data_IF_324763434611
#
_entry.id   IF_324763434611
#
_cell.length_a   1.000
_cell.length_b   1.000
_cell.length_c   1.000
_cell.angle_alpha   90.00
_cell.angle_beta   90.00
_cell.angle_gamma   90.00
#
_symmetry.space_group_name_H-M   'P 1'
#
loop_
_entity.id
_entity.type
_entity.pdbx_description
1 polymer ?
#
# COMPACT_ATOMS: atom_id res chain seq x y z
N UNK A 1 1.72 -65.06 8.25
CA UNK A 1 2.95 -66.31 7.85
C UNK A 1 4.21 -65.23 8.29
N UNK A 2 4.99 -64.69 9.65
CA UNK A 2 5.00 -65.09 10.97
C UNK A 2 5.58 -64.08 11.89
N UNK A 3 4.88 -63.06 12.93
CA UNK A 3 4.83 -63.95 14.23
C UNK A 3 6.29 -63.46 14.65
N UNK A 4 6.87 -63.10 15.77
CA UNK A 4 7.64 -63.17 16.83
C UNK A 4 7.16 -61.53 17.41
N UNK A 5 6.49 -61.63 18.37
CA UNK A 5 6.37 -61.87 20.15
C UNK A 5 7.54 -60.73 21.23
N UNK A 6 6.77 -59.87 21.65
CA UNK A 6 6.25 -59.19 22.74
C UNK A 6 7.48 -60.10 24.12
N UNK A 7 8.09 -59.34 24.59
CA UNK A 7 7.76 -59.20 26.47
C UNK A 7 8.50 -58.18 27.51
N UNK A 8 7.46 -57.28 27.77
CA UNK A 8 8.19 -56.71 29.30
C UNK A 8 9.21 -56.34 29.59
N UNK A 9 9.14 -55.23 30.44
CA UNK A 9 8.31 -54.76 31.42
C UNK A 9 8.05 -53.06 32.01
N UNK A 10 7.20 -52.63 32.38
CA UNK A 10 6.80 -52.02 33.31
C UNK A 10 7.83 -51.06 33.82
N UNK A 11 7.33 -49.40 33.85
CA UNK A 11 6.83 -49.04 35.05
C UNK A 11 5.51 -48.09 34.58
N UNK A 12 4.52 -48.00 35.52
CA UNK A 12 3.31 -47.17 35.68
C UNK A 12 4.06 -46.50 36.21
N UNK A 13 3.31 -45.08 36.33
CA UNK A 13 2.93 -44.05 37.57
C UNK A 13 2.44 -42.89 36.72
N UNK A 14 0.80 -43.20 36.29
CA UNK A 14 -0.18 -42.38 37.48
C UNK A 14 0.15 -40.97 37.81
N UNK A 15 -0.48 -40.01 37.75
CA UNK A 15 -2.38 -40.06 37.45
C UNK A 15 -3.39 -38.65 36.64
N UNK A 16 -4.05 -38.71 36.43
CA UNK A 16 -4.78 -38.11 36.69
C UNK A 16 -5.04 -36.61 36.77
N UNK A 17 -5.82 -35.43 36.24
CA UNK A 17 -6.82 -35.15 37.06
C UNK A 17 -7.59 -34.36 36.06
N UNK A 18 -8.57 -34.41 35.58
CA UNK A 18 -9.84 -33.16 35.16
C UNK A 18 -10.08 -31.91 34.29
N UNK A 19 -11.09 -32.21 33.29
CA UNK A 19 -11.44 -30.93 33.14
C UNK A 19 -11.74 -29.59 33.33
N UNK A 20 -11.67 -28.41 32.58
CA UNK A 20 -12.68 -27.16 32.58
C UNK A 20 -12.46 -26.37 31.42
N UNK A 21 -12.77 -26.45 30.45
CA UNK A 21 -13.25 -24.46 29.88
C UNK A 21 -13.15 -23.55 30.90
N UNK A 22 -12.04 -22.75 30.40
CA UNK A 22 -12.21 -21.28 30.80
C UNK A 22 -11.61 -20.58 29.95
N UNK A 23 -12.49 -20.13 29.01
CA UNK A 23 -12.16 -18.59 28.17
C UNK A 23 -11.57 -17.64 29.22
N UNK A 24 -10.14 -17.16 28.97
CA UNK A 24 -9.91 -16.20 29.69
C UNK A 24 -9.12 -15.39 28.37
N UNK A 25 -9.70 -14.48 27.40
CA UNK A 25 -8.74 -13.38 26.88
C UNK A 25 -8.30 -12.25 27.75
N UNK A 26 -7.24 -12.11 27.82
CA UNK A 26 -6.48 -11.17 28.55
C UNK A 26 -6.79 -10.08 27.76
N UNK A 27 -7.73 -8.74 27.97
CA UNK A 27 -7.23 -7.24 28.13
C UNK A 27 -6.59 -7.15 28.74
N UNK A 28 -5.46 -7.15 28.64
CA UNK A 28 -4.33 -6.00 29.83
C UNK A 28 -2.64 -5.95 29.25
N UNK A 29 -3.13 -4.16 28.20
CA UNK A 29 -2.27 -3.60 28.31
C UNK A 29 -0.39 -4.19 28.40
N UNK A 30 -0.23 -3.82 27.23
CA UNK A 30 1.43 -4.09 26.29
C UNK A 30 1.78 -2.49 26.72
N UNK A 31 2.61 -2.07 28.03
CA UNK A 31 3.61 -0.96 28.17
C UNK A 31 3.87 -0.57 26.82
N UNK A 32 4.94 0.45 26.83
CA UNK A 32 5.13 0.59 25.20
C UNK A 32 7.05 -0.18 25.49
N UNK A 33 6.89 -0.87 24.04
CA UNK A 33 8.31 -1.45 23.83
C UNK A 33 9.16 -0.76 22.65
N UNK A 34 9.67 0.43 23.76
CA UNK A 34 11.06 1.21 22.90
C UNK A 34 11.65 0.34 22.26
N UNK A 35 12.06 0.57 21.65
CA UNK A 35 13.54 0.05 20.68
C UNK A 35 13.16 -1.35 19.50
N UNK A 36 12.07 -1.56 18.55
CA UNK A 36 12.50 -2.02 17.51
C UNK A 36 13.34 -1.34 16.94
N UNK A 37 14.12 -1.04 15.32
CA UNK A 37 14.42 -0.60 14.54
C UNK A 37 13.58 -0.28 13.80
N UNK A 38 12.74 0.38 13.59
CA UNK A 38 11.85 1.15 12.05
C UNK A 38 12.65 0.70 11.20
N UNK A 39 11.89 -0.55 9.88
CA UNK A 39 12.66 -0.83 9.00
C UNK A 39 12.52 0.36 8.60
N UNK A 40 12.95 0.38 7.22
CA UNK A 40 12.60 1.95 6.31
C UNK A 40 11.36 1.17 5.36
N UNK A 41 10.37 1.97 6.33
CA UNK A 41 9.01 1.87 5.60
C UNK A 41 8.95 2.51 4.47
N UNK A 42 9.12 2.04 3.13
CA UNK A 42 8.85 2.84 2.06
C UNK A 42 7.27 3.59 2.68
N UNK A 43 7.36 4.89 2.56
CA UNK A 43 6.43 6.11 2.97
C UNK A 43 5.62 6.35 1.71
N UNK A 44 6.21 5.85 0.63
CA UNK A 44 5.13 6.41 -0.55
C UNK A 44 4.63 5.09 -1.20
N UNK A 45 4.95 3.68 -0.92
CA UNK A 45 4.42 2.56 -1.40
C UNK A 45 2.97 2.60 -1.47
N UNK A 46 2.02 3.08 -0.85
CA UNK A 46 0.83 2.63 -0.95
C UNK A 46 0.64 4.27 -2.46
N UNK A 47 1.26 5.44 -2.02
CA UNK A 47 1.15 5.82 -3.33
C UNK A 47 1.34 5.50 -4.51
N UNK A 48 2.31 5.02 -4.88
CA UNK A 48 3.00 4.29 -5.66
C UNK A 48 1.76 3.05 -6.36
N UNK A 49 1.48 2.97 -5.44
CA UNK A 49 0.36 1.73 -6.01
C UNK A 49 -0.71 2.25 -6.89
N UNK A 50 -1.60 3.43 -6.32
CA UNK A 50 -2.67 4.14 -6.79
C UNK A 50 -1.94 4.87 -7.55
N UNK A 51 -0.79 5.22 -8.13
CA UNK A 51 -0.03 6.00 -8.93
C UNK A 51 -0.06 5.16 -10.54
N UNK A 52 0.41 3.56 -9.89
CA UNK A 52 0.35 2.80 -11.02
C UNK A 52 -0.94 2.43 -11.41
N UNK A 53 -1.68 2.30 -10.70
CA UNK A 53 -3.89 2.13 -11.40
C UNK A 53 -4.10 3.05 -11.77
N UNK A 54 -4.19 4.22 -11.89
CA UNK A 54 -4.58 5.27 -11.68
C UNK A 54 -4.21 6.45 -12.73
N UNK A 55 -3.33 6.56 -13.18
CA UNK A 55 -2.09 7.74 -13.52
C UNK A 55 -1.15 7.23 -14.51
N UNK A 56 -0.67 5.68 -14.31
CA UNK A 56 0.53 5.53 -15.20
C UNK A 56 0.04 5.20 -16.75
N UNK A 57 -1.20 4.81 -17.09
CA UNK A 57 -1.71 4.52 -18.35
C UNK A 57 -1.61 5.50 -19.19
N UNK A 58 -1.57 7.29 -18.89
CA UNK A 58 -1.52 7.97 -19.76
C UNK A 58 -0.21 8.70 -19.17
N UNK A 59 0.15 9.06 -17.82
CA UNK A 59 1.31 9.37 -17.42
C UNK A 59 2.92 8.61 -17.38
N UNK A 60 2.71 7.38 -18.07
CA UNK A 60 3.95 6.82 -18.52
C UNK A 60 4.27 5.97 -16.63
N UNK A 61 5.15 5.36 -16.83
CA UNK A 61 5.31 4.60 -15.05
C UNK A 61 6.45 5.09 -14.70
N UNK A 62 7.20 6.43 -15.57
CA UNK A 62 8.53 7.02 -14.95
C UNK A 62 7.99 8.54 -15.32
N UNK A 63 7.00 8.91 -15.34
CA UNK A 63 5.87 10.02 -15.14
C UNK A 63 6.75 11.28 -16.46
N UNK A 64 6.79 10.44 -17.84
CA UNK A 64 7.33 11.04 -18.97
C UNK A 64 6.00 11.91 -19.82
N UNK A 65 4.74 11.07 -19.43
CA UNK A 65 3.74 11.46 -20.40
C UNK A 65 4.24 10.87 -21.71
N UNK A 66 3.66 12.38 -22.60
CA UNK A 66 3.63 11.61 -24.23
C UNK A 66 2.03 11.56 -24.89
N UNK A 67 2.45 11.35 -26.22
CA UNK A 67 1.37 10.95 -26.78
C UNK A 67 0.33 9.69 -26.42
N UNK A 68 -0.97 9.73 -26.49
CA UNK A 68 -1.74 8.54 -25.42
C UNK A 68 -3.29 9.04 -26.44
N UNK A 69 -3.73 8.03 -26.49
CA UNK A 69 -5.48 8.35 -26.82
C UNK A 69 -6.33 7.85 -25.81
N UNK A 70 -7.36 8.90 -25.60
CA UNK A 70 -8.42 9.23 -25.16
C UNK A 70 -9.93 9.11 -25.86
N UNK A 71 -10.77 8.88 -25.83
CA UNK A 71 -11.84 8.64 -26.71
C UNK A 71 -11.34 8.35 -27.86
N UNK A 72 -10.98 8.14 -28.58
CA UNK A 72 -10.39 8.03 -29.99
C UNK A 72 -9.82 9.42 -30.47
N UNK A 73 -9.30 9.93 -30.02
CA UNK A 73 -8.41 11.15 -29.82
C UNK A 73 -7.05 11.23 -29.28
N UNK A 74 -6.04 11.76 -30.24
CA UNK A 74 -4.93 11.73 -29.67
C UNK A 74 -4.66 12.84 -29.12
N UNK A 75 -4.08 13.31 -27.72
CA UNK A 75 -3.65 13.96 -26.88
C UNK A 75 -2.27 13.93 -25.99
N UNK A 76 -2.08 14.90 -25.41
CA UNK A 76 -0.32 15.06 -25.28
C UNK A 76 -0.35 14.93 -23.83
N UNK A 77 0.02 14.09 -23.20
CA UNK A 77 0.18 14.53 -21.68
C UNK A 77 1.38 14.84 -21.01
N UNK A 78 1.32 16.09 -20.64
CA UNK A 78 2.50 16.58 -19.88
C UNK A 78 3.12 16.19 -19.45
N UNK A 79 4.62 16.19 -19.74
CA UNK A 79 5.60 15.16 -18.68
C UNK A 79 5.84 15.79 -17.24
N UNK A 80 5.36 15.06 -16.01
CA UNK A 80 5.84 15.55 -14.78
C UNK A 80 7.08 15.68 -14.34
N UNK A 81 7.80 15.91 -15.01
CA UNK A 81 9.63 16.51 -14.99
C UNK A 81 9.49 17.25 -15.40
N UNK A 82 8.62 17.99 -16.63
CA UNK A 82 8.53 19.38 -16.88
C UNK A 82 8.70 20.25 -15.88
N UNK A 83 9.64 21.55 -15.51
CA UNK A 83 9.90 22.87 -14.67
C UNK A 83 8.51 23.53 -14.43
N UNK A 84 7.98 23.49 -15.69
CA UNK A 84 6.86 24.42 -15.38
C UNK A 84 5.21 23.82 -15.02
N UNK A 85 5.55 22.29 -15.25
CA UNK A 85 4.41 21.61 -14.60
C UNK A 85 4.87 21.51 -12.98
N UNK A 86 6.24 21.17 -12.74
CA UNK A 86 6.66 21.24 -11.31
C UNK A 86 6.82 22.56 -10.56
N UNK A 87 6.39 23.51 -11.37
CA UNK A 87 6.15 24.98 -10.28
C UNK A 87 4.78 25.28 -10.22
N UNK A 88 3.85 24.72 -10.65
CA UNK A 88 2.66 24.57 -9.89
C UNK A 88 2.55 24.34 -8.59
N UNK A 89 1.60 24.84 -7.34
CA UNK A 89 1.46 24.40 -6.23
C UNK A 89 0.53 22.97 -6.03
N UNK A 90 0.84 22.73 -4.84
CA UNK A 90 0.06 21.40 -4.42
C UNK A 90 -1.14 21.09 -4.62
N UNK A 91 -1.74 22.56 -4.49
CA UNK A 91 -2.97 22.94 -4.62
C UNK A 91 -4.11 22.42 -5.81
N UNK A 92 -3.20 23.41 -7.02
CA UNK A 92 -2.94 23.06 -8.31
C UNK A 92 -3.06 21.78 -8.49
N UNK A 93 -2.40 20.63 -8.13
CA UNK A 93 -2.12 19.64 -8.37
C UNK A 93 -3.19 18.52 -7.86
N UNK A 94 -3.74 18.68 -6.53
CA UNK A 94 -4.61 18.36 -5.77
C UNK A 94 -6.25 18.41 -6.54
N UNK A 95 -6.28 19.74 -6.52
CA UNK A 95 -7.24 20.25 -7.67
C UNK A 95 -7.67 19.66 -8.98
N UNK A 96 -6.34 18.99 -10.16
CA UNK A 96 -6.52 18.70 -10.71
C UNK A 96 -6.41 17.27 -11.21
N UNK A 97 -6.35 16.46 -9.85
CA UNK A 97 -6.47 14.91 -9.34
C UNK A 97 -7.79 14.53 -9.36
N UNK A 98 -8.38 15.82 -8.54
CA UNK A 98 -9.71 16.00 -7.47
C UNK A 98 -10.75 16.31 -9.10
N UNK A 99 -10.28 17.32 -9.58
CA UNK A 99 -11.75 17.60 -10.51
C UNK A 99 -11.32 17.15 -11.85
N UNK A 100 -10.69 16.73 -12.29
CA UNK A 100 -9.83 16.67 -13.73
C UNK A 100 -9.37 17.80 -14.10
N UNK A 101 -8.56 17.96 -15.40
CA UNK A 101 -8.13 18.53 -16.44
C UNK A 101 -8.20 18.79 -17.98
N UNK A 102 -9.24 19.28 -18.87
CA UNK A 102 -9.12 19.05 -20.26
C UNK A 102 -9.64 17.46 -20.25
N UNK A 103 -8.51 16.68 -21.16
CA UNK A 103 -8.86 15.09 -21.52
C UNK A 103 -8.55 14.50 -19.95
N UNK A 104 -7.98 14.95 -18.75
CA UNK A 104 -7.92 14.12 -17.44
C UNK A 104 -8.87 14.21 -16.27
N UNK A 105 -9.38 13.20 -16.56
CA UNK A 105 -10.49 12.47 -15.66
C UNK A 105 -10.87 13.02 -13.93
N UNK A 106 -11.71 13.59 -13.78
CA UNK A 106 -12.14 13.79 -12.42
C UNK A 106 -11.92 12.33 -11.35
N UNK A 107 -10.82 12.32 -10.41
CA UNK A 107 -10.82 11.40 -9.52
C UNK A 107 -11.28 11.45 -7.86
N UNK A 108 -12.35 12.49 -7.71
CA UNK A 108 -13.18 12.88 -6.27
C UNK A 108 -13.45 11.86 -5.89
N UNK A 109 -14.05 10.94 -7.48
CA UNK A 109 -15.07 9.70 -6.81
C UNK A 109 -15.08 8.10 -6.69
N UNK A 110 -13.25 8.66 -7.41
CA UNK A 110 -12.78 7.34 -7.15
C UNK A 110 -11.43 7.45 -5.67
N UNK A 111 -11.03 8.51 -5.30
CA UNK A 111 -10.23 8.37 -4.59
C UNK A 111 -10.58 9.42 -2.96
N UNK A 112 -9.51 9.18 -2.00
CA UNK A 112 -10.04 9.40 -0.70
C UNK A 112 -9.32 11.12 -0.89
N UNK A 113 -9.59 12.21 -0.44
CA UNK A 113 -8.61 13.65 -0.04
C UNK A 113 -7.30 13.31 0.74
N UNK A 114 -7.04 12.31 1.53
CA UNK A 114 -5.70 11.66 2.04
C UNK A 114 -4.86 10.85 1.01
N UNK A 115 -5.69 10.24 0.17
CA UNK A 115 -5.15 9.21 -1.35
C UNK A 115 -4.38 10.01 -2.54
N UNK A 116 -5.26 11.38 -2.47
CA UNK A 116 -4.71 12.33 -3.34
C UNK A 116 -3.94 13.15 -2.80
N UNK A 117 -4.04 13.51 -1.76
CA UNK A 117 -3.18 14.38 -0.92
C UNK A 117 -1.66 13.48 -0.56
N UNK A 118 -1.63 12.03 -0.82
CA UNK A 118 -0.47 10.80 -0.44
C UNK A 118 0.23 10.91 -2.50
N UNK A 119 -0.52 10.93 -3.44
CA UNK A 119 -0.05 10.84 -4.88
C UNK A 119 0.44 12.23 -5.38
N UNK A 120 -0.07 13.54 -4.81
CA UNK A 120 1.01 15.32 -4.62
C UNK A 120 2.18 14.55 -4.37
N UNK A 121 2.34 14.18 -2.73
CA UNK A 121 3.56 13.89 -2.54
C UNK A 121 4.38 12.92 -3.65
N UNK A 122 3.71 12.26 -3.80
CA UNK A 122 4.46 10.88 -4.61
C UNK A 122 5.28 11.50 -5.85
N UNK A 123 4.63 12.69 -6.74
CA UNK A 123 4.74 12.57 -7.72
C UNK A 123 5.82 14.28 -7.36
N UNK A 124 5.91 14.66 -6.34
CA UNK A 124 6.72 15.76 -6.24
C UNK A 124 8.28 15.12 -5.69
N UNK A 125 8.34 13.53 -5.07
CA UNK A 125 9.31 13.11 -4.30
C UNK A 125 10.42 12.15 -5.53
N UNK A 126 9.29 11.79 -6.42
CA UNK A 126 9.60 10.43 -7.64
C UNK A 126 10.10 11.75 -8.46
N UNK A 127 9.25 12.64 -9.05
CA UNK A 127 9.80 12.70 -10.68
C UNK A 127 10.21 14.38 -10.69
N UNK A 128 9.75 15.10 -9.23
CA UNK A 128 10.59 16.85 -9.42
C UNK A 128 11.71 16.96 -8.09
N UNK A 129 11.91 15.49 -7.71
CA UNK A 129 12.99 15.85 -6.50
C UNK A 129 12.67 16.85 -5.19
N UNK A 130 11.40 17.00 -5.18
CA UNK A 130 11.03 17.58 -3.97
C UNK A 130 10.50 17.48 -2.66
#
# INVERSE_FOLDING_TARGET
MKLIATILASIALSLVVIACNKTVSPANSAAPVAGAPSQPTDELAAARALFKKNCEGCHGPTGEGGPTQVDGKEIRVPSLHDERVARHTDEKFTKVIKEGDGPMPPFADKLKAEEIAALVKFVRKEFQGK
#
